data_IF_404138490033
#
_entry.id   IF_404138490033
#
_cell.length_a   1.000
_cell.length_b   1.000
_cell.length_c   1.000
_cell.angle_alpha   90.00
_cell.angle_beta   90.00
_cell.angle_gamma   90.00
#
_symmetry.space_group_name_H-M   'P 1'
#
loop_
_entity.id
_entity.type
_entity.pdbx_description
1 polymer ?
#
# COMPACT_ATOMS: atom_id res chain seq x y z
N UNK A 1 -5.81 -3.36 -9.20
CA UNK A 1 -5.93 -4.61 -8.36
C UNK A 1 -6.11 -5.98 -9.03
N UNK A 2 -6.98 -5.72 -10.03
CA UNK A 2 -7.83 -6.69 -11.19
C UNK A 2 -6.19 -7.28 -11.27
N UNK A 3 -5.40 -6.72 -12.34
CA UNK A 3 -4.33 -7.19 -13.06
C UNK A 3 -3.31 -8.20 -12.02
N UNK A 4 -2.95 -7.33 -10.44
CA UNK A 4 -2.63 -8.31 -9.29
C UNK A 4 -2.87 -9.75 -9.15
N UNK A 5 -4.15 -9.77 -9.09
CA UNK A 5 -5.25 -10.99 -8.97
C UNK A 5 -5.22 -11.98 -10.07
N UNK A 6 -5.05 -11.47 -11.26
CA UNK A 6 -4.76 -12.13 -12.44
C UNK A 6 -3.89 -12.84 -12.26
N UNK A 7 -2.51 -11.86 -11.98
CA UNK A 7 -1.16 -12.55 -11.88
C UNK A 7 -0.86 -13.29 -10.99
N UNK A 8 -1.89 -13.74 -9.95
CA UNK A 8 -1.20 -14.49 -8.77
C UNK A 8 -2.74 -15.63 -9.33
N UNK A 9 -3.44 -15.40 -10.21
CA UNK A 9 -4.21 -16.79 -10.19
C UNK A 9 -3.38 -17.60 -11.69
N UNK A 10 -2.60 -16.68 -12.37
CA UNK A 10 -1.71 -17.44 -13.54
C UNK A 10 -0.35 -18.09 -12.58
N UNK A 11 -0.01 -17.21 -11.71
CA UNK A 11 1.29 -18.06 -10.97
C UNK A 11 1.17 -19.55 -9.82
N UNK A 12 -0.59 -19.19 -9.50
CA UNK A 12 -1.25 -20.54 -8.72
C UNK A 12 -1.29 -21.77 -9.95
N UNK A 13 -2.23 -21.01 -11.45
CA UNK A 13 -2.06 -22.49 -12.04
C UNK A 13 -0.63 -23.12 -12.63
N UNK A 14 0.12 -22.38 -12.74
CA UNK A 14 1.48 -22.49 -13.63
C UNK A 14 2.92 -22.67 -12.78
N UNK A 15 2.67 -22.68 -11.76
CA UNK A 15 4.28 -22.13 -10.89
C UNK A 15 4.60 -24.03 -10.38
N UNK A 16 3.66 -24.98 -10.91
CA UNK A 16 4.56 -26.28 -10.59
C UNK A 16 5.44 -26.44 -11.87
N UNK A 17 5.10 -25.90 -13.19
CA UNK A 17 5.55 -26.23 -14.18
C UNK A 17 6.82 -25.45 -14.04
N UNK A 18 7.18 -24.86 -13.27
CA UNK A 18 8.10 -24.09 -12.85
C UNK A 18 9.28 -24.89 -11.26
N UNK A 19 8.46 -25.99 -11.30
CA UNK A 19 9.37 -26.45 -10.08
C UNK A 19 8.57 -25.71 -8.68
N UNK A 20 7.69 -25.27 -8.44
CA UNK A 20 7.61 -24.13 -7.22
C UNK A 20 5.85 -25.40 -6.82
N UNK A 21 5.51 -25.20 -5.85
CA UNK A 21 4.20 -25.89 -5.28
C UNK A 21 3.14 -24.39 -5.45
N UNK A 22 2.10 -24.79 -6.22
CA UNK A 22 1.03 -24.23 -5.95
C UNK A 22 0.26 -24.30 -4.59
N UNK A 23 0.18 -24.49 -3.37
CA UNK A 23 -0.17 -25.18 -2.23
C UNK A 23 0.97 -24.32 -1.10
N UNK A 24 1.96 -23.30 -1.45
CA UNK A 24 2.65 -22.74 -0.66
C UNK A 24 3.28 -21.69 -1.79
N UNK A 25 1.98 -20.66 -2.19
CA UNK A 25 2.67 -19.23 -2.30
C UNK A 25 2.45 -18.15 -1.11
N UNK A 26 3.37 -17.55 -1.23
CA UNK A 26 3.47 -16.16 -0.27
C UNK A 26 3.67 -14.98 -1.50
N UNK A 27 2.82 -13.95 -1.27
CA UNK A 27 2.80 -12.82 -1.40
C UNK A 27 3.38 -11.77 -1.15
N UNK A 28 4.79 -10.80 -1.31
CA UNK A 28 5.10 -10.14 -0.51
C UNK A 28 5.39 -8.90 -1.27
N UNK A 29 5.39 -7.77 -1.02
CA UNK A 29 5.11 -6.46 -1.48
C UNK A 29 5.71 -5.90 -0.40
N UNK A 30 6.19 -4.49 -1.38
CA UNK A 30 6.42 -2.92 -0.32
C UNK A 30 5.89 -1.82 -0.48
N UNK A 31 5.66 -0.79 0.12
CA UNK A 31 5.13 0.60 0.63
C UNK A 31 3.70 0.11 -0.81
N UNK A 32 3.38 0.52 -1.87
CA UNK A 32 2.25 0.37 -2.86
C UNK A 32 1.71 -0.96 -2.76
N UNK A 33 2.97 -1.49 -3.18
CA UNK A 33 2.67 -3.72 -3.22
C UNK A 33 2.89 -4.00 -2.22
N UNK A 34 3.05 -3.52 -0.41
CA UNK A 34 2.54 -3.86 0.39
C UNK A 34 0.97 -3.76 0.69
N UNK A 35 0.68 -2.32 0.51
CA UNK A 35 -1.00 -2.33 0.55
C UNK A 35 -1.43 -3.53 -0.49
N UNK A 36 -0.96 -3.79 -1.43
CA UNK A 36 -1.96 -4.56 -2.73
C UNK A 36 -1.62 -5.94 -1.99
N UNK A 37 -0.49 -6.17 -1.38
CA UNK A 37 -0.26 -7.63 -0.66
C UNK A 37 -1.68 -7.98 0.69
N UNK A 38 -1.83 -6.74 1.11
CA UNK A 38 -2.79 -6.54 2.19
C UNK A 38 -4.32 -6.53 1.44
N UNK A 39 -4.31 -6.24 0.19
CA UNK A 39 -5.59 -6.22 -0.79
C UNK A 39 -5.97 -7.87 -0.90
N UNK A 40 -4.78 -8.51 -1.54
CA UNK A 40 -4.54 -10.22 -1.54
C UNK A 40 -5.08 -10.63 -0.80
N UNK A 41 -5.17 -10.43 0.68
CA UNK A 41 -5.27 -11.14 1.48
C UNK A 41 -6.53 -10.72 2.01
N UNK A 42 -7.47 -9.81 2.00
CA UNK A 42 -8.64 -9.80 2.23
C UNK A 42 -9.62 -9.72 1.03
N UNK A 43 -9.07 -9.87 -0.10
CA UNK A 43 -9.95 -10.36 -1.18
C UNK A 43 -10.52 -11.78 -1.22
N UNK A 44 -12.17 -11.70 -1.92
CA UNK A 44 -12.62 -12.98 -2.23
C UNK A 44 -11.74 -13.58 -3.51
N UNK A 45 -10.98 -12.78 -4.35
CA UNK A 45 -11.02 -13.67 -5.71
C UNK A 45 -9.66 -13.90 -5.41
N UNK A 46 -8.50 -13.53 -4.27
CA UNK A 46 -7.59 -14.42 -4.15
C UNK A 46 -7.46 -15.35 -2.88
N UNK A 47 -8.70 -15.58 -2.33
CA UNK A 47 -9.13 -16.69 -1.76
C UNK A 47 -8.04 -18.21 -2.24
N UNK A 48 -7.46 -19.22 -1.43
CA UNK A 48 -7.02 -20.39 -1.51
C UNK A 48 -5.76 -20.08 -2.36
N UNK A 49 -5.56 -19.35 -2.78
CA UNK A 49 -4.31 -19.00 -4.18
C UNK A 49 -2.78 -19.00 -3.12
N UNK A 50 -3.05 -18.18 -1.82
CA UNK A 50 -2.01 -17.69 -1.15
C UNK A 50 -1.50 -18.41 0.42
N UNK A 51 -1.15 -18.49 0.94
CA UNK A 51 -0.44 -19.35 1.88
C UNK A 51 0.77 -18.25 3.07
N UNK A 52 0.91 -17.28 2.45
CA UNK A 52 1.63 -16.62 3.42
C UNK A 52 1.58 -15.31 2.89
N UNK A 53 2.03 -14.23 3.45
CA UNK A 53 2.09 -12.85 3.17
C UNK A 53 3.22 -12.03 3.84
N UNK A 54 3.97 -11.27 2.92
CA UNK A 54 5.01 -10.50 3.96
C UNK A 54 4.80 -8.76 3.25
N UNK A 55 4.51 -7.80 4.37
CA UNK A 55 3.59 -6.60 4.37
C UNK A 55 4.55 -5.86 4.72
N UNK A 56 5.67 -5.59 3.90
CA UNK A 56 6.68 -4.42 4.23
C UNK A 56 6.40 -2.44 4.36
N UNK A 57 5.88 -2.48 4.80
CA UNK A 57 5.92 -0.86 5.23
C UNK A 57 4.33 -0.60 4.17
N UNK A 58 3.29 -1.33 4.48
CA UNK A 58 2.00 -1.15 3.41
C UNK A 58 0.92 -1.27 5.07
N UNK A 59 0.81 -1.76 6.22
CA UNK A 59 0.01 -1.89 6.92
C UNK A 59 -0.08 -0.45 7.93
N UNK A 60 -1.33 -0.38 8.22
CA UNK A 60 -1.92 0.81 9.20
C UNK A 60 -2.80 0.66 10.25
N UNK A 61 -3.54 1.07 10.60
CA UNK A 61 -4.11 1.02 11.68
C UNK A 61 -5.84 0.53 11.00
N UNK A 62 -6.58 -0.48 11.27
CA UNK A 62 -7.86 -1.02 10.68
C UNK A 62 -8.94 -0.23 10.55
N UNK A 63 -8.88 1.08 11.22
CA UNK A 63 -10.16 1.65 11.80
C UNK A 63 -10.41 2.55 10.73
N UNK A 64 -9.10 3.10 10.05
CA UNK A 64 -9.53 4.97 9.30
C UNK A 64 -9.51 3.95 8.13
N UNK A 65 -10.62 4.72 7.04
CA UNK A 65 -10.17 4.05 5.79
C UNK A 65 -9.03 4.90 4.70
N UNK A 66 -9.34 6.89 5.48
CA UNK A 66 -8.50 7.68 4.92
C UNK A 66 -7.05 7.89 5.36
N UNK A 67 -6.32 6.49 5.24
CA UNK A 67 -4.67 6.40 5.40
C UNK A 67 -4.05 8.02 4.59
N UNK A 68 -3.15 8.11 5.62
CA UNK A 68 -2.20 9.28 5.23
C UNK A 68 -1.42 9.66 4.18
N UNK A 69 -1.31 8.31 3.33
CA UNK A 69 -0.70 8.33 1.96
C UNK A 69 -1.01 7.35 1.01
N UNK A 70 -1.36 8.09 -0.21
CA UNK A 70 -1.96 7.63 -1.02
C UNK A 70 -2.20 5.87 -1.70
N UNK A 71 -0.44 5.37 -1.45
CA UNK A 71 -0.20 3.85 -1.30
C UNK A 71 -0.53 3.05 -0.33
N UNK A 72 -1.45 3.40 0.49
CA UNK A 72 -1.47 2.29 2.02
C UNK A 72 -2.93 2.85 2.10
N UNK A 73 -3.69 3.34 1.62
CA UNK A 73 -5.28 4.06 1.50
C UNK A 73 -6.14 3.40 0.66
N UNK A 74 -7.38 3.57 0.87
CA UNK A 74 -8.86 3.33 -0.36
C UNK A 74 -9.40 4.49 -0.24
N UNK A 75 -10.38 5.06 -1.03
CA UNK A 75 -11.38 5.92 -1.39
C UNK A 75 -12.45 4.71 -1.07
N UNK A 76 -13.41 5.77 -0.54
CA UNK A 76 -14.99 4.48 -1.04
C UNK A 76 -15.45 4.75 -2.71
N UNK A 77 -16.61 4.15 -3.04
CA UNK A 77 -16.70 3.97 -4.54
C UNK A 77 -17.13 5.16 -4.68
N UNK A 78 -17.95 5.72 -4.36
CA UNK A 78 -18.52 7.12 -4.28
C UNK A 78 -17.47 8.04 -4.83
N UNK A 79 -16.28 8.31 -3.90
CA UNK A 79 -15.34 9.39 -4.18
C UNK A 79 -14.99 9.10 -5.05
N UNK A 80 -14.17 7.44 -5.27
CA UNK A 80 -13.78 7.08 -6.99
C UNK A 80 -14.52 7.14 -8.13
N UNK A 81 -16.42 7.55 -7.93
CA UNK A 81 -16.92 7.89 -9.28
C UNK A 81 -16.73 9.13 -9.45
N UNK A 82 -16.70 10.54 -7.72
CA UNK A 82 -16.09 11.53 -8.31
C UNK A 82 -15.06 12.00 -8.82
N UNK A 83 -13.74 11.82 -8.42
CA UNK A 83 -12.56 11.27 -9.29
C UNK A 83 -12.96 11.01 -10.51
N UNK A 84 -13.25 9.75 -10.55
CA UNK A 84 -13.48 9.81 -12.45
C UNK A 84 -14.01 10.72 -13.15
N UNK A 85 -15.41 11.10 -12.45
CA UNK A 85 -16.09 12.48 -13.32
C UNK A 85 -15.07 13.22 -13.49
N UNK A 86 -14.61 14.08 -12.67
CA UNK A 86 -13.89 15.20 -12.35
C UNK A 86 -12.11 14.81 -13.26
N UNK A 87 -12.29 13.57 -13.26
CA UNK A 87 -11.11 13.16 -14.58
C UNK A 87 -11.12 13.28 -15.97
N UNK A 88 -12.65 13.42 -16.53
CA UNK A 88 -13.42 13.16 -17.55
C UNK A 88 -13.45 14.48 -17.74
N UNK A 89 -13.73 15.58 -16.96
CA UNK A 89 -14.28 16.98 -17.22
C UNK A 89 -12.82 17.76 -17.28
N UNK A 90 -11.56 17.76 -16.69
CA UNK A 90 -10.68 18.18 -16.72
C UNK A 90 -9.85 17.76 -18.49
N UNK A 91 -10.11 16.61 -18.75
CA UNK A 91 -10.26 16.16 -20.39
C UNK A 91 -10.84 16.51 -21.64
N UNK A 92 -11.64 17.65 -20.82
CA UNK A 92 -12.76 17.83 -21.79
C UNK A 92 -14.13 16.94 -22.39
N UNK A 93 -14.06 15.76 -21.27
CA UNK A 93 -14.52 14.27 -21.79
C UNK A 93 -15.73 14.27 -21.00
N UNK A 94 -17.17 13.47 -21.64
CA UNK A 94 -18.31 13.27 -21.01
C UNK A 94 -18.46 12.39 -20.88
N UNK A 95 -17.38 10.57 -21.54
CA UNK A 95 -17.82 9.75 -21.21
C UNK A 95 -16.72 8.81 -21.32
N UNK A 96 -16.67 7.84 -20.57
CA UNK A 96 -15.57 6.45 -20.61
C UNK A 96 -15.31 6.12 -22.22
N UNK A 97 -16.24 6.35 -22.80
CA UNK A 97 -15.95 5.88 -24.63
C UNK A 97 -14.80 6.70 -25.01
N UNK A 98 -15.19 7.82 -24.90
CA UNK A 98 -14.27 9.17 -25.76
C UNK A 98 -13.32 9.15 -24.71
N UNK A 99 -13.01 8.49 -23.52
CA UNK A 99 -11.57 8.35 -23.18
C UNK A 99 -10.38 7.33 -23.77
N UNK A 100 -11.35 6.28 -24.04
CA UNK A 100 -10.37 4.93 -24.56
C UNK A 100 -9.82 5.27 -26.17
N UNK A 101 -10.53 6.32 -26.75
CA UNK A 101 -10.05 6.84 -28.29
C UNK A 101 -9.08 8.15 -27.60
N UNK A 102 -8.31 8.11 -26.40
CA UNK A 102 -7.87 8.88 -26.23
C UNK A 102 -5.80 8.59 -26.13
N UNK A 103 -4.91 8.71 -26.77
CA UNK A 103 -3.72 8.37 -26.49
C UNK A 103 -3.27 8.49 -24.71
N UNK A 104 -2.74 7.48 -24.71
CA UNK A 104 -1.84 7.42 -23.14
C UNK A 104 -0.84 8.95 -22.87
N UNK A 105 -0.95 9.69 -23.55
CA UNK A 105 -0.35 10.40 -23.39
C UNK A 105 -1.06 12.07 -23.21
N UNK A 106 -2.12 11.97 -23.66
CA UNK A 106 -3.38 12.77 -23.33
C UNK A 106 -3.61 12.62 -22.12
N UNK A 107 -4.06 10.77 -21.56
CA UNK A 107 -4.40 10.63 -20.54
C UNK A 107 -3.63 10.81 -19.44
N UNK A 108 -2.34 10.91 -19.52
CA UNK A 108 -1.55 10.97 -18.41
C UNK A 108 -1.53 12.65 -17.78
N UNK A 109 -1.32 13.32 -19.12
CA UNK A 109 -1.23 14.50 -18.86
C UNK A 109 -2.11 15.34 -17.53
N UNK A 110 -2.96 14.82 -17.81
CA UNK A 110 -4.38 15.25 -16.82
C UNK A 110 -3.80 14.38 -15.64
N UNK A 111 -3.39 13.61 -15.18
CA UNK A 111 -3.10 13.03 -13.66
C UNK A 111 -1.65 13.97 -13.24
N UNK A 112 -1.18 14.56 -13.91
CA UNK A 112 0.24 15.23 -13.17
C UNK A 112 0.09 16.51 -13.45
N UNK A 113 -0.39 17.31 -12.52
CA UNK A 113 -0.71 18.47 -12.31
C UNK A 113 0.40 19.02 -10.90
N UNK A 114 1.96 20.34 -12.42
CA UNK A 114 2.68 20.72 -11.45
C UNK A 114 2.48 21.66 -10.32
N UNK A 115 0.82 22.04 -10.17
CA UNK A 115 0.76 23.39 -9.58
C UNK A 115 -0.11 22.55 -7.80
N UNK A 116 -0.06 21.02 -7.67
CA UNK A 116 -0.03 20.43 -6.46
C UNK A 116 -2.09 20.13 -6.39
N UNK A 117 -2.27 20.65 -7.50
CA UNK A 117 -3.86 19.89 -7.49
C UNK A 117 -4.10 18.91 -8.71
N UNK A 118 -3.24 17.71 -8.32
CA UNK A 118 -3.09 16.49 -9.11
C UNK A 118 -4.36 15.55 -9.16
N UNK A 119 -5.18 15.14 -10.26
CA UNK A 119 -6.00 14.12 -9.90
C UNK A 119 -5.43 12.38 -9.32
N UNK A 120 -5.96 11.92 -8.76
CA UNK A 120 -4.44 11.03 -7.93
C UNK A 120 -5.79 9.53 -7.84
N UNK A 121 -5.54 8.53 -8.54
CA UNK A 121 -6.35 7.43 -8.43
C UNK A 121 -5.85 6.46 -7.28
N UNK A 122 -6.26 5.82 -6.41
CA UNK A 122 -6.25 5.04 -5.13
C UNK A 122 -7.16 3.75 -5.87
N UNK A 123 -6.87 3.21 -4.47
CA UNK A 123 -7.24 1.60 -4.38
C UNK A 123 -8.82 2.40 -3.65
N UNK A 124 -9.77 1.18 -4.39
CA UNK A 124 -11.66 1.61 -4.34
C UNK A 124 -11.88 0.46 -3.53
N UNK A 125 -12.60 1.04 -1.68
CA UNK A 125 -13.92 -0.21 -1.28
C UNK A 125 -14.91 -0.32 -2.58
N UNK A 126 -14.48 -0.85 -3.75
CA UNK A 126 -15.71 -1.45 -4.22
C UNK A 126 -16.65 -2.46 -4.25
N UNK A 127 -16.73 -3.28 -2.89
CA UNK A 127 -17.06 -4.41 -2.27
C UNK A 127 -17.44 -5.60 -3.53
N UNK A 128 -16.51 -5.39 -4.68
CA UNK A 128 -16.01 -6.30 -5.43
C UNK A 128 -14.70 -7.39 -5.31
N UNK A 129 -13.19 -6.21 -5.62
CA UNK A 129 -11.95 -7.04 -5.43
C UNK A 129 -11.81 -6.22 -3.77
N UNK A 130 -12.58 -5.54 -2.84
CA UNK A 130 -12.58 -5.41 -1.76
C UNK A 130 -13.64 -5.48 -1.21
N UNK A 131 -14.05 -6.59 -0.90
CA UNK A 131 -15.26 -6.96 -0.13
C UNK A 131 -15.80 -6.08 1.27
N UNK A 132 -15.03 -5.20 1.84
CA UNK A 132 -15.38 -4.83 2.95
C UNK A 132 -14.57 -4.15 3.71
N UNK A 133 -14.15 -3.00 4.40
CA UNK A 133 -13.58 -2.15 5.11
C UNK A 133 -12.18 -3.21 5.52
N UNK A 134 -11.11 -2.38 6.21
CA UNK A 134 -10.06 -3.45 6.52
C UNK A 134 -10.75 -4.06 8.19
N UNK A 135 -11.58 -3.02 8.69
CA UNK A 135 -11.72 -3.61 10.13
C UNK A 135 -12.99 -4.60 10.06
N UNK A 136 -13.79 -4.96 9.18
CA UNK A 136 -14.58 -5.83 9.17
C UNK A 136 -14.01 -6.69 8.55
N UNK A 137 -13.16 -6.96 7.46
CA UNK A 137 -12.56 -7.66 7.23
C UNK A 137 -11.50 -8.89 8.08
N UNK A 138 -11.26 -8.12 8.51
CA UNK A 138 -10.34 -8.79 9.97
C UNK A 138 -11.48 -9.24 11.07
N UNK A 139 -12.15 -8.52 11.56
CA UNK A 139 -12.86 -8.98 12.75
C UNK A 139 -14.02 -10.12 12.23
N UNK A 140 -14.63 -9.72 10.91
CA UNK A 140 -15.72 -11.21 10.82
C UNK A 140 -15.25 -12.63 10.54
N UNK A 141 -14.17 -12.31 10.26
CA UNK A 141 -13.37 -13.69 9.83
C UNK A 141 -14.58 -14.19 8.49
N UNK A 142 -14.04 -13.34 7.71
CA UNK A 142 -14.46 -13.40 6.16
C UNK A 142 -13.35 -14.43 5.21
N UNK A 143 -12.68 -15.35 6.09
CA UNK A 143 -12.46 -16.42 5.61
C UNK A 143 -12.35 -17.89 6.41
N UNK A 144 -12.73 -18.96 5.90
CA UNK A 144 -13.18 -19.74 6.92
C UNK A 144 -11.98 -20.77 7.76
N UNK A 145 -12.28 -21.40 8.76
CA UNK A 145 -11.13 -21.55 9.81
C UNK A 145 -10.03 -22.37 9.20
N UNK A 146 -9.80 -23.16 7.99
CA UNK A 146 -9.11 -24.06 7.38
C UNK A 146 -7.56 -23.27 6.75
N UNK A 147 -7.78 -21.79 6.69
CA UNK A 147 -6.83 -21.11 6.13
C UNK A 147 -5.65 -20.78 6.65
N UNK A 148 -4.68 -21.31 6.99
CA UNK A 148 -3.14 -20.73 7.57
C UNK A 148 -2.56 -20.05 7.26
N UNK A 149 -2.53 -18.67 7.31
CA UNK A 149 -1.52 -17.55 6.84
C UNK A 149 -0.45 -17.37 7.66
N UNK A 150 0.90 -17.36 7.18
CA UNK A 150 2.03 -17.03 7.64
C UNK A 150 2.37 -15.33 7.70
N UNK A 151 2.15 -14.50 8.02
CA UNK A 151 2.35 -12.79 8.31
C UNK A 151 3.66 -12.61 8.91
N UNK A 152 4.28 -11.92 7.67
CA UNK A 152 5.26 -10.69 8.81
C UNK A 152 4.81 -9.30 8.04
N UNK A 153 5.45 -8.75 9.26
CA UNK A 153 4.76 -6.75 8.83
C UNK A 153 5.89 -6.09 9.63
N UNK A 154 6.14 -5.23 8.84
CA UNK A 154 6.99 -3.88 8.72
C UNK A 154 6.79 -2.83 9.47
N UNK A 155 7.08 -2.29 10.37
CA UNK A 155 7.14 -0.73 10.54
C UNK A 155 8.24 0.27 9.95
N UNK A 156 7.25 1.29 9.16
CA UNK A 156 8.58 2.14 8.64
C UNK A 156 8.62 3.38 9.65
N UNK A 157 10.19 3.75 9.16
CA UNK A 157 10.89 4.45 9.38
C UNK A 157 11.40 5.97 8.16
N UNK A 158 11.51 7.13 8.52
CA UNK A 158 12.50 8.39 7.96
C UNK A 158 11.44 8.39 6.24
N UNK A 159 9.75 8.72 6.06
CA UNK A 159 9.33 8.22 5.39
C UNK A 159 9.99 9.62 4.26
N UNK A 160 10.34 11.16 4.47
CA UNK A 160 10.44 12.17 3.60
C UNK A 160 12.09 12.30 3.67
N UNK A 161 13.03 12.12 4.36
CA UNK A 161 14.53 12.92 4.34
C UNK A 161 15.04 12.86 2.64
N UNK A 162 14.24 12.43 1.77
CA UNK A 162 15.04 12.93 0.54
C UNK A 162 14.04 13.68 -0.50
N UNK A 163 13.03 13.91 0.19
CA UNK A 163 12.39 14.83 -0.47
C UNK A 163 12.37 16.37 -0.23
N UNK A 164 12.74 16.52 1.23
CA UNK A 164 12.53 18.02 2.13
C UNK A 164 14.06 18.58 1.53
N UNK A 165 15.00 18.36 1.50
CA UNK A 165 16.62 18.75 1.03
C UNK A 165 16.71 19.53 -0.20
N UNK A 166 15.78 19.33 -1.06
CA UNK A 166 15.56 20.11 -2.32
C UNK A 166 15.32 21.56 -2.25
N UNK A 167 15.21 22.47 -1.50
CA UNK A 167 14.83 24.04 -1.59
C UNK A 167 15.78 25.09 -0.94
N UNK A 168 16.23 26.15 -1.47
CA UNK A 168 16.91 27.10 -1.05
C UNK A 168 16.68 27.85 0.07
N UNK A 169 17.33 27.98 0.95
CA UNK A 169 16.65 28.38 2.38
C UNK A 169 16.94 29.53 3.40
N UNK A 170 16.46 30.81 4.10
CA UNK A 170 17.63 31.02 4.88
C UNK A 170 17.72 30.45 6.26
N UNK A 171 18.52 30.71 6.64
CA UNK A 171 19.09 29.44 7.73
C UNK A 171 18.08 29.25 8.73
N UNK A 172 17.40 30.61 9.11
CA UNK A 172 16.07 30.23 10.19
C UNK A 172 15.03 29.21 9.56
N UNK A 173 14.86 29.84 8.48
CA UNK A 173 13.56 29.23 7.49
C UNK A 173 14.49 27.68 7.26
N UNK A 174 15.15 27.14 7.07
CA UNK A 174 16.31 26.14 7.00
C UNK A 174 15.92 25.28 8.71
N UNK A 175 16.04 26.03 9.71
CA UNK A 175 15.89 25.57 11.53
C UNK A 175 14.30 24.93 11.63
N UNK A 176 13.69 26.43 11.44
CA UNK A 176 12.22 25.51 11.38
C UNK A 176 11.57 24.71 10.64
N UNK A 177 12.44 24.06 9.03
CA UNK A 177 11.87 23.53 8.11
C UNK A 177 12.61 21.92 8.69
N UNK A 178 13.91 22.13 9.59
CA UNK A 178 14.17 20.71 9.41
C UNK A 178 13.76 20.41 10.36
N UNK A 179 13.35 20.87 11.82
CA UNK A 179 12.67 20.56 12.81
C UNK A 179 10.93 20.38 12.39
N UNK A 180 10.62 21.17 11.85
CA UNK A 180 9.14 20.77 11.26
C UNK A 180 9.12 19.56 10.48
N UNK A 181 10.32 19.04 9.55
CA UNK A 181 10.36 18.04 9.07
C UNK A 181 11.07 16.85 9.46
N UNK A 182 11.68 16.75 10.81
CA UNK A 182 12.33 15.60 12.11
C UNK A 182 10.74 15.56 12.52
N UNK A 183 9.66 16.33 12.66
CA UNK A 183 8.84 16.61 13.80
C UNK A 183 7.60 15.55 12.64
N UNK A 184 7.12 15.92 11.58
CA UNK A 184 6.40 15.01 10.79
C UNK A 184 6.81 13.72 10.19
N UNK A 185 8.16 13.41 10.10
CA UNK A 185 8.98 12.28 9.60
C UNK A 185 8.60 11.21 10.95
N UNK A 186 8.51 11.57 12.34
CA UNK A 186 8.15 11.39 13.83
C UNK A 186 6.90 10.96 13.83
N UNK A 187 5.94 11.94 13.23
CA UNK A 187 4.29 11.40 13.23
C UNK A 187 4.05 10.25 12.70
N UNK A 188 4.99 10.31 11.55
CA UNK A 188 4.46 9.18 10.13
C UNK A 188 5.29 8.08 10.59
N UNK A 189 6.23 8.27 11.04
CA UNK A 189 7.16 6.95 11.87
C UNK A 189 6.05 6.43 13.18
N UNK A 190 5.42 7.13 14.04
CA UNK A 190 5.02 7.03 15.28
C UNK A 190 3.18 6.06 14.62
N UNK A 191 3.20 6.65 13.30
CA UNK A 191 1.55 6.43 12.41
C UNK A 191 2.13 4.91 12.28
N UNK A 192 2.95 4.58 11.44
CA UNK A 192 3.45 3.23 10.85
C UNK A 192 3.51 2.54 12.07
N UNK A 193 3.83 2.62 13.30
CA UNK A 193 4.40 1.64 14.19
C UNK A 193 2.94 1.52 14.99
N UNK A 194 2.51 2.72 15.64
CA UNK A 194 0.72 2.20 16.19
C UNK A 194 0.36 1.48 15.36
N UNK A 195 0.34 2.02 14.16
CA UNK A 195 -1.09 1.02 13.24
C UNK A 195 -0.83 0.02 12.95
N UNK A 196 0.65 -0.84 12.78
CA UNK A 196 0.91 -1.62 12.39
C UNK A 196 0.29 -2.73 13.59
N UNK A 197 0.88 -2.10 14.75
CA UNK A 197 0.54 -3.25 15.97
C UNK A 197 -1.07 -3.15 16.29
N UNK A 198 -1.91 -2.12 16.21
CA UNK A 198 -3.18 -1.95 16.15
C UNK A 198 -3.34 -3.56 15.24
N UNK A 199 -2.93 -3.73 13.75
CA UNK A 199 -3.39 -4.38 12.66
C UNK A 199 -3.12 -5.65 13.19
N UNK A 200 -1.58 -5.85 13.98
CA UNK A 200 -1.09 -7.41 13.92
C UNK A 200 -2.03 -7.40 15.58
N UNK A 201 -2.31 -6.79 16.41
CA UNK A 201 -2.92 -7.02 17.72
C UNK A 201 -3.98 -7.78 17.32
N UNK A 202 -4.90 -6.84 16.73
CA UNK A 202 -6.54 -7.37 15.54
C UNK A 202 -6.36 -8.53 15.44
N UNK A 203 -5.06 -8.77 14.09
CA UNK A 203 -4.75 -10.37 13.37
C UNK A 203 -5.10 -11.26 14.69
N UNK A 204 -4.10 -11.01 15.54
CA UNK A 204 -3.53 -12.42 16.54
C UNK A 204 -5.13 -12.92 17.51
N UNK A 205 -6.18 -11.59 17.70
CA UNK A 205 -6.92 -12.01 18.08
C UNK A 205 -8.67 -12.78 17.09
N UNK A 206 -7.94 -12.02 15.95
CA UNK A 206 -9.14 -12.46 14.98
C UNK A 206 -8.59 -14.21 14.34
N UNK A 207 -7.20 -14.45 14.78
CA UNK A 207 -6.86 -15.65 13.19
C UNK A 207 -5.65 -16.06 14.07
N UNK A 208 -5.84 -17.89 13.76
CA UNK A 208 -4.83 -18.75 14.69
C UNK A 208 -3.63 -18.72 13.62
N UNK A 209 -3.83 -18.34 12.77
CA UNK A 209 -2.62 -17.86 11.55
C UNK A 209 -1.76 -16.97 12.37
N UNK A 210 -0.20 -17.34 12.29
CA UNK A 210 0.82 -16.49 13.09
C UNK A 210 0.76 -15.25 12.20
N UNK A 211 0.96 -13.87 13.41
CA UNK A 211 1.47 -12.72 12.73
C UNK A 211 3.22 -12.19 13.36
N UNK A 212 4.37 -12.13 12.73
CA UNK A 212 5.59 -11.64 12.99
C UNK A 212 5.29 -10.30 12.94
N UNK A 213 5.78 -9.35 13.72
CA UNK A 213 6.28 -7.98 13.28
C UNK A 213 8.26 -7.60 13.31
N UNK A 214 8.28 -7.16 12.16
CA UNK A 214 9.94 -6.64 12.56
C UNK A 214 10.26 -5.46 12.02
N UNK A 215 11.21 -4.97 12.79
CA UNK A 215 11.69 -3.70 12.82
C UNK A 215 12.90 -3.25 11.84
N UNK A 216 12.60 -2.32 11.07
CA UNK A 216 14.30 -2.07 10.12
C UNK A 216 14.62 -0.73 10.80
N UNK A 217 16.08 -0.98 11.71
CA UNK A 217 16.41 -0.36 11.99
C UNK A 217 18.27 0.12 11.55
N UNK A 218 18.45 -0.46 10.30
CA UNK A 218 19.78 -0.26 9.73
C UNK A 218 19.98 0.50 8.66
N UNK A 219 21.18 1.37 8.85
CA UNK A 219 21.29 2.58 7.71
C UNK A 219 22.67 1.76 6.52
N UNK A 220 21.56 1.81 5.30
CA UNK A 220 22.46 0.82 4.18
C UNK A 220 23.58 1.84 4.20
N UNK A 221 24.81 1.28 3.63
CA UNK A 221 26.23 1.52 3.57
C UNK A 221 25.85 2.72 2.03
N UNK A 222 26.78 4.18 2.82
CA UNK A 222 26.80 4.80 1.52
C UNK A 222 25.74 5.98 1.55
N UNK A 223 25.04 6.29 2.16
CA UNK A 223 23.79 7.32 2.62
C UNK A 223 23.60 7.48 3.88
N UNK A 224 22.82 9.02 4.64
CA UNK A 224 23.13 9.43 5.97
C UNK A 224 21.73 9.45 6.02
N UNK A 225 20.35 8.94 5.55
CA UNK A 225 19.32 8.97 5.62
C UNK A 225 18.79 8.19 6.56
N UNK A 226 19.55 7.14 7.67
CA UNK A 226 19.18 6.20 8.34
C UNK A 226 18.32 5.10 7.60
N UNK A 227 18.01 4.38 8.56
CA UNK A 227 17.01 3.38 7.62
C UNK A 227 15.57 3.72 7.17
N UNK A 228 15.51 4.94 6.23
CA UNK A 228 15.20 5.17 5.26
C UNK A 228 13.21 4.22 4.75
N UNK A 229 12.90 4.80 4.33
CA UNK A 229 11.53 4.10 3.53
C UNK A 229 12.05 3.29 2.50
N UNK A 230 11.75 2.10 2.05
CA UNK A 230 12.96 0.85 1.14
C UNK A 230 13.72 0.34 1.66
N UNK A 231 14.60 0.76 1.86
CA UNK A 231 15.77 0.60 2.38
C UNK A 231 16.44 -0.71 2.73
N UNK A 232 15.52 -1.60 3.15
CA UNK A 232 15.12 -3.00 3.56
C UNK A 232 15.19 -3.79 2.33
N UNK A 233 14.78 -3.12 1.01
CA UNK A 233 14.57 -4.31 0.21
C UNK A 233 15.58 -4.85 -0.56
N UNK A 234 16.26 -4.20 -0.89
CA UNK A 234 18.21 -4.91 -0.90
C UNK A 234 18.33 -5.98 0.03
N UNK A 235 18.09 -5.58 1.45
CA UNK A 235 17.95 -6.84 2.26
C UNK A 235 17.71 -8.09 2.43
N UNK A 236 16.49 -8.05 1.83
CA UNK A 236 15.19 -9.16 1.24
C UNK A 236 16.12 -10.16 0.32
N UNK A 237 15.77 -9.52 -1.02
CA UNK A 237 16.59 -10.27 -2.22
C UNK A 237 17.72 -10.42 -2.84
N UNK A 238 18.51 -10.48 -1.45
CA UNK A 238 20.00 -11.11 -1.79
C UNK A 238 20.01 -12.82 -1.87
#
# INVERSE_FOLDING_TARGET
>A
MLDQFAALKWVHANIDAFGGDPSRITVMGQSAGSAATRHNLNSNLTRGLITGAIIESGVRDPRNPLYTSLAEAYITLNDSYATGVEYLSSLGLSSIADAREKSMDELLNATISASGDSISFSATLDYYAMPDTYWNTLRRQLQPEHQRYRVLVRFELNILEPLVQALPLSVSLQRLKTTASGAYNSMFTDRSKVGTYFWSRLWATARSSPVYNYFWDHAPPGQSSGAAHESEVNYVLK
#
